data_IF_999267338369
#
_entry.id   IF_999267338369
#
_cell.length_a   1.000
_cell.length_b   1.000
_cell.length_c   1.000
_cell.angle_alpha   90.00
_cell.angle_beta   90.00
_cell.angle_gamma   90.00
#
_symmetry.space_group_name_H-M   'P 1'
#
loop_
_entity.id
_entity.type
_entity.pdbx_description
1 polymer ?
#
# COMPACT_ATOMS: atom_id res chain seq x y z
N UNK A 1 -18.92 -10.86 -13.12
CA UNK A 1 -18.80 -10.15 -14.38
C UNK A 1 -18.44 -8.24 -14.67
N UNK A 2 -19.51 -7.74 -13.99
CA UNK A 2 -19.78 -6.35 -13.50
C UNK A 2 -18.72 -5.65 -12.87
N UNK A 3 -18.61 -6.61 -11.74
CA UNK A 3 -16.98 -5.89 -10.45
C UNK A 3 -15.69 -6.27 -10.99
N UNK A 4 -15.24 -7.24 -11.51
CA UNK A 4 -14.16 -7.51 -12.32
C UNK A 4 -13.57 -6.24 -13.45
N UNK A 5 -14.94 -6.40 -14.07
CA UNK A 5 -14.49 -5.04 -15.32
C UNK A 5 -14.53 -3.81 -14.48
N UNK A 6 -15.18 -3.69 -13.39
CA UNK A 6 -14.64 -2.05 -12.62
C UNK A 6 -13.42 -2.18 -12.17
N UNK A 7 -12.74 -3.26 -11.54
CA UNK A 7 -11.76 -3.25 -10.82
C UNK A 7 -10.13 -3.12 -12.11
N UNK A 8 -11.07 -4.07 -13.17
CA UNK A 8 -9.72 -3.82 -14.15
C UNK A 8 -9.53 -2.18 -15.20
N UNK A 9 -10.71 -1.30 -15.42
CA UNK A 9 -10.84 -0.25 -15.66
C UNK A 9 -10.17 0.18 -14.42
N UNK A 10 -10.58 0.26 -13.19
CA UNK A 10 -9.89 1.37 -12.34
C UNK A 10 -8.19 1.25 -12.14
N UNK A 11 -7.64 -0.14 -12.40
CA UNK A 11 -6.28 -0.57 -12.37
C UNK A 11 -5.76 0.19 -13.94
N UNK A 12 -6.26 0.32 -14.99
CA UNK A 12 -5.57 0.50 -15.68
C UNK A 12 -5.77 2.02 -15.97
N UNK A 13 -6.36 2.58 -15.31
CA UNK A 13 -6.54 4.15 -14.93
C UNK A 13 -5.63 4.11 -14.02
N UNK A 14 -5.38 3.52 -12.48
CA UNK A 14 -4.31 3.90 -12.04
C UNK A 14 -2.73 3.69 -12.08
N UNK A 15 -2.81 2.53 -13.32
CA UNK A 15 -1.59 2.31 -13.69
C UNK A 15 -1.00 3.79 -15.15
N UNK A 16 -2.24 4.43 -15.85
CA UNK A 16 -1.60 4.96 -16.57
C UNK A 16 -1.53 6.68 -16.10
N UNK A 17 -2.37 6.80 -14.55
CA UNK A 17 -1.75 8.08 -13.53
C UNK A 17 -0.62 7.68 -13.04
N UNK A 18 -0.42 6.78 -12.84
CA UNK A 18 1.15 5.91 -11.81
C UNK A 18 1.81 6.55 -13.21
N UNK A 19 2.42 6.18 -14.13
CA UNK A 19 3.07 5.93 -15.30
C UNK A 19 3.22 7.87 -15.64
N UNK A 20 2.68 8.10 -15.59
CA UNK A 20 2.15 10.31 -15.80
C UNK A 20 2.98 10.54 -14.54
N UNK A 21 2.82 9.99 -13.18
CA UNK A 21 3.28 10.38 -11.90
C UNK A 21 4.89 10.15 -12.41
N UNK A 22 5.33 8.98 -12.59
CA UNK A 22 6.78 8.65 -12.94
C UNK A 22 7.38 9.86 -13.50
N UNK A 23 6.70 9.97 -14.62
CA UNK A 23 7.43 11.01 -15.58
C UNK A 23 8.01 12.35 -14.83
N UNK A 24 6.44 12.77 -14.30
CA UNK A 24 6.96 14.49 -13.53
C UNK A 24 7.86 13.67 -12.48
N UNK A 25 7.73 12.62 -11.78
CA UNK A 25 9.17 12.80 -10.69
C UNK A 25 10.13 12.74 -11.15
N UNK A 26 10.09 12.04 -12.23
CA UNK A 26 12.12 11.66 -12.73
C UNK A 26 12.33 12.76 -13.35
N UNK A 27 11.07 14.26 -14.05
CA UNK A 27 11.61 15.40 -14.39
C UNK A 27 12.45 16.25 -12.84
N UNK A 28 11.58 15.94 -11.68
CA UNK A 28 11.80 16.95 -10.56
C UNK A 28 12.86 16.29 -9.63
N UNK A 29 12.74 15.18 -9.97
CA UNK A 29 13.74 14.79 -8.40
C UNK A 29 15.25 14.43 -9.32
N UNK A 30 15.17 14.28 -10.79
CA UNK A 30 16.60 14.01 -11.83
C UNK A 30 16.92 12.70 -11.47
N UNK A 31 18.36 12.46 -12.43
CA UNK A 31 18.90 11.34 -11.87
C UNK A 31 19.09 10.45 -10.52
N UNK A 32 19.55 11.66 -10.02
CA UNK A 32 20.42 11.20 -8.70
C UNK A 32 18.78 10.89 -7.44
N UNK A 33 17.79 11.53 -7.57
CA UNK A 33 16.99 12.02 -6.97
C UNK A 33 16.00 10.09 -7.08
N UNK A 34 16.09 9.83 -8.55
CA UNK A 34 15.25 8.72 -8.76
C UNK A 34 15.91 7.49 -8.00
N UNK A 35 17.77 7.60 -8.19
CA UNK A 35 18.84 6.75 -7.59
C UNK A 35 18.11 6.59 -5.96
N UNK A 36 18.18 7.24 -5.56
CA UNK A 36 18.09 7.33 -3.84
C UNK A 36 16.41 6.77 -3.90
N UNK A 37 15.61 6.77 -4.57
CA UNK A 37 14.11 6.42 -4.07
C UNK A 37 14.10 4.84 -4.70
N UNK A 38 14.64 4.74 -5.61
CA UNK A 38 14.95 3.29 -6.18
C UNK A 38 15.58 2.36 -5.13
N UNK A 39 16.41 2.72 -3.99
CA UNK A 39 17.27 2.15 -3.24
C UNK A 39 16.49 1.47 -1.86
N UNK A 40 15.39 2.90 -1.72
CA UNK A 40 14.39 2.67 -0.67
C UNK A 40 13.09 1.66 -1.47
N UNK A 41 12.89 1.68 -2.31
CA UNK A 41 11.67 1.40 -2.80
C UNK A 41 11.33 0.15 -2.81
N UNK A 42 12.57 -1.06 -2.83
CA UNK A 42 12.45 -2.29 -2.80
C UNK A 42 12.35 -2.75 -1.07
N UNK A 43 12.94 -1.97 -0.18
CA UNK A 43 13.11 -2.52 0.95
C UNK A 43 11.25 -2.18 1.32
N UNK A 44 10.94 -0.82 1.04
CA UNK A 44 9.58 -0.86 1.29
C UNK A 44 8.47 -1.77 0.85
N UNK A 45 8.99 -2.09 -0.49
CA UNK A 45 7.89 -3.00 -0.79
C UNK A 45 7.80 -4.74 -0.17
N UNK A 46 9.38 -5.14 0.04
CA UNK A 46 9.40 -6.19 1.20
C UNK A 46 8.30 -5.96 2.27
N UNK A 47 8.83 -4.98 2.95
CA UNK A 47 8.06 -5.14 4.10
C UNK A 47 6.51 -5.04 4.16
N UNK A 48 5.93 -3.99 3.14
CA UNK A 48 4.77 -4.18 2.41
C UNK A 48 4.01 -5.54 2.50
N UNK A 49 4.69 -5.77 1.10
CA UNK A 49 4.31 -7.72 1.23
C UNK A 49 4.05 -8.51 2.46
N UNK A 50 5.21 -8.26 3.10
CA UNK A 50 5.38 -9.48 4.15
C UNK A 50 4.33 -9.10 5.31
N UNK A 51 4.24 -8.01 5.49
CA UNK A 51 3.07 -7.22 6.29
C UNK A 51 1.50 -7.45 5.94
N UNK A 52 1.40 -7.66 4.86
CA UNK A 52 0.06 -8.23 3.99
C UNK A 52 -0.16 -9.60 4.27
N UNK A 53 1.06 -10.71 4.18
CA UNK A 53 0.99 -11.56 3.78
C UNK A 53 -0.13 -12.35 3.28
N UNK A 54 -0.57 -12.02 2.38
CA UNK A 54 -1.83 -12.73 1.54
C UNK A 54 -3.27 -12.44 2.33
N UNK A 55 -3.03 -11.73 3.61
CA UNK A 55 -4.44 -11.37 4.63
C UNK A 55 -5.45 -11.06 4.46
N UNK A 56 -5.65 -9.77 3.07
CA UNK A 56 -6.59 -9.10 2.44
C UNK A 56 -7.21 -9.96 1.33
N UNK A 57 -6.61 -11.08 0.85
CA UNK A 57 -7.23 -12.18 -0.11
C UNK A 57 -8.08 -12.87 1.14
N UNK A 58 -7.52 -13.39 2.21
CA UNK A 58 -8.27 -14.25 2.87
C UNK A 58 -9.39 -13.67 3.36
N UNK A 59 -9.25 -12.41 4.28
CA UNK A 59 -10.64 -11.26 4.70
C UNK A 59 -11.33 -11.60 3.61
N UNK A 60 -11.37 -11.22 1.99
CA UNK A 60 -11.98 -11.13 1.00
C UNK A 60 -13.14 -12.61 0.37
N UNK A 61 -12.42 -13.50 1.06
CA UNK A 61 -12.96 -14.97 0.67
C UNK A 61 -13.40 -15.87 1.90
N UNK A 62 -13.52 -15.18 3.17
CA UNK A 62 -13.94 -15.32 4.68
C UNK A 62 -15.12 -14.31 4.27
N UNK A 63 -14.96 -12.98 4.05
CA UNK A 63 -16.25 -12.42 4.41
C UNK A 63 -16.86 -13.04 3.24
N UNK A 64 -16.98 -13.08 2.42
CA UNK A 64 -17.56 -13.74 0.98
C UNK A 64 -18.86 -15.02 1.38
N UNK A 65 -17.90 -15.97 2.15
CA UNK A 65 -18.56 -16.83 2.58
C UNK A 65 -19.56 -16.86 3.76
N UNK A 66 -19.41 -15.95 4.57
CA UNK A 66 -20.24 -15.34 5.92
C UNK A 66 -21.62 -14.58 5.19
N UNK A 67 -21.27 -13.70 4.00
CA UNK A 67 -22.40 -13.02 3.31
C UNK A 67 -23.07 -14.02 2.78
N UNK A 68 -22.52 -15.17 1.98
CA UNK A 68 -23.33 -16.27 1.50
C UNK A 68 -24.46 -16.70 1.84
N UNK A 69 -23.78 -16.69 3.20
CA UNK A 69 -24.87 -17.84 4.31
C UNK A 69 -25.45 -16.32 5.19
N UNK A 70 -25.78 -15.39 4.81
CA UNK A 70 -26.44 -14.07 5.59
C UNK A 70 -25.88 -14.14 6.56
N UNK A 71 -24.75 -14.37 7.32
CA UNK A 71 -24.51 -13.94 8.63
C UNK A 71 -23.33 -12.88 8.60
N UNK A 72 -24.36 -11.62 8.73
CA UNK A 72 -23.72 -10.48 8.78
C UNK A 72 -22.94 -9.91 9.76
N UNK A 73 -23.26 -10.42 10.79
CA UNK A 73 -22.67 -10.49 12.49
C UNK A 73 -21.08 -11.36 12.03
N UNK A 74 -20.91 -12.60 11.39
CA UNK A 74 -19.42 -13.06 11.42
C UNK A 74 -18.72 -12.45 10.00
N UNK A 75 -19.44 -11.55 9.13
CA UNK A 75 -18.35 -10.92 8.75
C UNK A 75 -17.71 -9.95 9.00
N UNK A 76 -18.88 -8.84 9.94
CA UNK A 76 -18.45 -7.86 10.59
C UNK A 76 -17.44 -8.26 11.73
N UNK A 77 -17.29 -9.72 12.28
CA UNK A 77 -16.37 -9.79 12.93
C UNK A 77 -15.10 -10.53 12.64
N UNK A 78 -15.15 -10.58 11.42
CA UNK A 78 -13.91 -11.01 10.39
C UNK A 78 -13.16 -10.02 10.04
N UNK A 79 -13.57 -8.55 9.85
CA UNK A 79 -13.67 -7.28 9.34
C UNK A 79 -12.96 -6.83 10.96
N UNK A 80 -13.21 -6.73 11.90
CA UNK A 80 -12.63 -6.18 12.91
C UNK A 80 -11.52 -7.30 14.06
N UNK A 81 -11.76 -8.42 13.35
CA UNK A 81 -10.45 -9.41 13.93
C UNK A 81 -9.42 -8.99 12.98
N UNK A 82 -9.19 -8.67 11.36
CA UNK A 82 -8.99 -8.40 10.65
C UNK A 82 -7.64 -7.27 10.69
N UNK A 83 -8.75 -6.28 11.02
CA UNK A 83 -8.00 -4.86 11.35
C UNK A 83 -7.68 -4.81 12.86
N UNK A 84 -7.44 -5.61 13.65
CA UNK A 84 -6.80 -5.44 14.80
C UNK A 84 -5.74 -5.80 14.46
N UNK A 85 -5.12 -7.25 13.39
CA UNK A 85 -4.39 -8.44 13.05
C UNK A 85 -3.49 -7.10 12.09
N UNK A 86 -4.12 -6.82 10.92
CA UNK A 86 -3.47 -5.77 10.00
C UNK A 86 -2.75 -4.26 10.97
N UNK A 87 -3.72 -4.30 11.63
CA UNK A 87 -2.97 -2.80 12.93
C UNK A 87 -1.46 -3.48 13.28
N UNK A 88 -1.65 -4.47 14.05
CA UNK A 88 -0.52 -4.83 15.07
C UNK A 88 0.53 -5.11 13.88
N UNK A 89 0.69 -5.81 12.61
CA UNK A 89 1.31 -6.77 11.75
C UNK A 89 1.84 -5.08 11.00
N UNK A 90 0.79 -4.23 10.68
CA UNK A 90 1.57 -3.10 9.90
C UNK A 90 2.14 -1.95 11.01
N UNK A 91 2.01 -1.79 12.35
CA UNK A 91 3.13 -1.36 13.10
C UNK A 91 4.46 -1.68 13.24
N UNK A 92 4.10 -3.65 13.47
CA UNK A 92 5.47 -4.19 13.95
C UNK A 92 6.65 -3.93 12.50
N UNK A 93 5.96 -3.75 11.31
CA UNK A 93 6.41 -4.03 9.95
C UNK A 93 7.15 -2.34 9.54
N UNK A 94 6.26 -1.24 10.60
CA UNK A 94 6.33 -0.02 10.27
C UNK A 94 7.75 0.19 11.44
N UNK A 95 7.88 -0.20 12.22
CA UNK A 95 8.95 0.01 13.00
C UNK A 95 10.30 -0.46 12.82
N UNK A 96 9.99 -1.67 12.48
CA UNK A 96 10.72 -2.73 11.94
C UNK A 96 11.62 -2.02 10.62
N UNK A 97 11.15 -1.48 9.71
CA UNK A 97 11.38 -0.96 8.79
C UNK A 97 12.36 0.58 9.24
N UNK A 98 11.73 1.20 10.08
CA UNK A 98 12.57 2.26 10.60
C UNK A 98 13.65 1.81 11.45
N UNK A 99 14.09 0.95 11.68
CA UNK A 99 14.56 0.45 12.80
C UNK A 99 16.39 -0.09 11.92
N UNK A 100 15.52 -0.82 10.82
CA UNK A 100 16.06 -1.40 9.77
C UNK A 100 16.85 -0.73 9.12
N UNK A 101 16.34 0.91 8.88
CA UNK A 101 17.28 2.06 7.99
C UNK A 101 18.68 2.01 8.14
N UNK A 102 18.72 2.30 9.29
CA UNK A 102 20.37 2.27 10.55
C UNK A 102 21.05 1.29 10.27
N UNK A 103 20.89 -0.12 10.60
CA UNK A 103 21.02 -1.55 9.70
C UNK A 103 21.56 -1.46 8.70
N UNK A 104 20.68 -1.53 7.88
CA UNK A 104 20.57 -1.70 5.98
C UNK A 104 22.13 -0.77 5.57
N UNK A 105 22.09 0.39 5.91
CA UNK A 105 22.99 1.67 5.82
C UNK A 105 24.40 0.97 6.37
N UNK A 106 24.62 0.92 7.70
CA UNK A 106 25.81 0.26 8.20
C UNK A 106 26.31 -0.89 7.43
N UNK A 107 25.43 -1.98 6.87
CA UNK A 107 25.57 -3.00 6.29
C UNK A 107 26.07 -3.15 4.71
N UNK A 108 26.41 -1.83 4.65
CA UNK A 108 26.15 -1.24 3.41
C UNK A 108 25.26 -2.17 1.98
N UNK A 109 24.02 -2.47 2.60
CA UNK A 109 23.34 -3.19 2.03
C UNK A 109 22.70 -1.31 0.88
N UNK A 110 22.71 -0.58 1.03
CA UNK A 110 22.18 0.73 0.84
C UNK A 110 23.59 1.42 0.87
N UNK A 111 24.34 1.58 -0.27
CA UNK A 111 25.51 1.94 -0.50
C UNK A 111 25.57 3.53 -0.39
N UNK A 112 24.29 4.29 -0.25
CA UNK A 112 24.37 6.08 0.16
C UNK A 112 23.41 6.14 1.01
N UNK A 113 24.69 6.69 2.09
CA UNK A 113 23.68 7.22 3.44
C UNK A 113 22.31 8.42 2.93
N UNK A 114 22.56 9.15 1.99
CA UNK A 114 21.00 9.76 2.21
C UNK A 114 19.48 9.04 1.49
N UNK A 115 19.90 7.77 1.01
CA UNK A 115 18.84 6.87 1.01
C UNK A 115 18.08 6.53 2.35
N UNK A 116 18.56 6.70 3.67
CA UNK A 116 18.43 6.90 5.28
C UNK A 116 17.00 7.78 5.02
N UNK A 117 16.82 9.00 4.53
CA UNK A 117 15.71 9.41 4.83
C UNK A 117 14.42 8.95 4.00
N UNK A 118 14.59 8.61 2.69
CA UNK A 118 13.71 7.93 1.79
C UNK A 118 13.10 6.96 3.21
N UNK A 119 14.00 5.71 3.13
CA UNK A 119 13.40 4.69 4.29
C UNK A 119 12.80 5.25 5.35
N UNK A 120 12.92 6.18 6.04
CA UNK A 120 12.45 6.41 7.25
C UNK A 120 10.91 7.11 7.17
N UNK A 121 11.07 8.14 5.90
CA UNK A 121 9.95 8.56 5.38
C UNK A 121 9.12 7.37 4.90
N UNK A 122 9.11 6.19 4.33
CA UNK A 122 8.28 5.58 3.87
C UNK A 122 7.98 4.26 4.73
N UNK A 123 8.63 4.12 6.15
CA UNK A 123 8.20 3.53 7.21
C UNK A 123 7.12 3.64 7.52
N UNK A 124 6.39 4.85 7.92
CA UNK A 124 4.51 5.08 8.03
C UNK A 124 4.02 4.51 7.10
N UNK A 125 4.50 4.82 5.91
CA UNK A 125 3.53 4.30 4.72
C UNK A 125 2.97 2.55 5.37
N UNK A 126 3.86 1.96 5.32
CA UNK A 126 3.64 0.80 5.21
C UNK A 126 2.82 0.15 6.59
N UNK A 127 2.51 1.06 7.48
CA UNK A 127 1.23 0.89 8.57
C UNK A 127 0.04 0.67 7.61
N UNK A 128 0.15 2.40 7.04
CA UNK A 128 -1.06 2.48 6.50
C UNK A 128 -1.93 2.28 5.15
N UNK A 129 -0.93 1.67 4.25
CA UNK A 129 -1.31 0.82 3.45
C UNK A 129 -1.91 -0.52 4.27
N UNK A 130 -0.95 -0.97 5.01
CA UNK A 130 -1.51 -2.20 5.51
C UNK A 130 -3.26 -2.38 6.52
N UNK A 131 -3.87 -1.03 6.39
CA UNK A 131 -4.95 -0.77 7.03
C UNK A 131 -6.08 -1.04 6.37
N UNK A 132 -5.36 -0.09 5.19
CA UNK A 132 -5.97 0.27 3.67
C UNK A 132 -6.43 -1.20 3.03
N UNK A 133 -5.40 -2.22 2.79
CA UNK A 133 -5.33 -3.61 2.51
C UNK A 133 -6.21 -4.15 3.05
N UNK A 134 -6.40 -4.33 4.31
CA UNK A 134 -7.55 -4.99 5.12
C UNK A 134 -9.13 -4.41 4.75
N UNK A 135 -9.07 -3.14 5.11
CA UNK A 135 -10.39 -2.28 4.09
C UNK A 135 -10.48 -3.01 2.81
N UNK A 136 -9.81 -2.89 1.97
CA UNK A 136 -10.11 -3.40 0.60
C UNK A 136 -10.43 -4.90 0.52
N UNK A 137 -10.01 -5.49 1.17
CA UNK A 137 -9.92 -6.82 0.99
C UNK A 137 -11.34 -7.36 1.76
N UNK A 138 -12.10 -6.67 2.97
CA UNK A 138 -13.64 -6.88 3.30
C UNK A 138 -14.70 -6.19 1.73
N UNK A 139 -14.10 -4.89 1.41
CA UNK A 139 -15.25 -4.33 0.64
C UNK A 139 -15.36 -5.23 -0.79
N UNK A 140 -14.11 -6.05 -0.88
CA UNK A 140 -14.13 -7.14 -1.92
C UNK A 140 -15.10 -8.66 -1.56
N UNK A 141 -14.72 -8.50 -0.44
CA UNK A 141 -15.66 -9.61 0.30
C UNK A 141 -17.06 -9.49 -0.22
N UNK A 142 -17.06 -8.36 0.24
CA UNK A 142 -18.80 -7.86 -0.37
C UNK A 142 -19.33 -7.73 -1.63
N UNK A 143 -18.02 -8.03 -2.72
CA UNK A 143 -18.32 -7.92 -3.72
C UNK A 143 -18.84 -6.13 -4.59
N UNK A 144 -18.83 -5.31 -3.35
CA UNK A 144 -18.54 -3.76 -3.62
C UNK A 144 -17.44 -3.48 -4.05
N UNK A 145 -16.70 -3.73 -5.55
CA UNK A 145 -16.05 -3.02 -6.12
C UNK A 145 -15.27 -1.81 -6.34
N UNK A 146 -16.35 -0.92 -6.63
CA UNK A 146 -16.86 0.26 -6.64
C UNK A 146 -16.23 1.07 -5.67
N UNK A 147 -16.28 1.30 -4.37
CA UNK A 147 -15.51 2.02 -3.52
C UNK A 147 -14.05 1.55 -3.14
N UNK A 148 -13.63 0.28 -3.90
CA UNK A 148 -11.96 0.08 -3.81
C UNK A 148 -11.87 0.74 -4.66
N UNK A 149 -11.83 0.50 -6.05
CA UNK A 149 -11.79 1.40 -7.28
C UNK A 149 -12.05 2.64 -7.04
N UNK A 150 -12.59 3.13 -6.36
CA UNK A 150 -12.47 4.63 -6.22
C UNK A 150 -11.35 5.26 -4.93
N UNK A 151 -11.07 4.31 -4.02
CA UNK A 151 -10.23 4.67 -3.28
C UNK A 151 -8.93 4.42 -4.26
N UNK A 152 -8.70 3.36 -5.43
CA UNK A 152 -7.44 3.54 -5.53
C UNK A 152 -7.31 4.83 -6.92
N UNK A 153 -8.03 5.23 -7.49
CA UNK A 153 -8.11 6.39 -7.89
C UNK A 153 -7.58 7.47 -7.19
N UNK A 154 -8.66 8.07 -6.15
CA UNK A 154 -8.56 9.03 -5.23
C UNK A 154 -7.07 8.73 -4.47
N UNK A 155 -6.32 7.31 -3.96
CA UNK A 155 -5.04 7.73 -3.46
C UNK A 155 -3.93 8.06 -4.46
N UNK A 156 -3.95 7.42 -5.83
CA UNK A 156 -3.04 8.19 -7.01
C UNK A 156 -3.24 9.79 -7.36
N UNK A 157 -4.33 10.11 -6.74
CA UNK A 157 -4.67 11.58 -7.17
C UNK A 157 -3.73 12.49 -6.48
N UNK A 158 -4.35 12.24 -4.91
CA UNK A 158 -3.58 12.54 -3.54
C UNK A 158 -1.88 12.90 -3.60
N UNK A 159 -1.55 10.99 -4.28
CA UNK A 159 0.02 11.11 -4.32
C UNK A 159 0.34 12.47 -5.30
N UNK A 160 -0.05 12.33 -6.26
CA UNK A 160 0.27 13.51 -7.41
C UNK A 160 0.15 14.73 -6.53
N UNK A 161 -0.95 15.21 -6.48
CA UNK A 161 -0.98 16.62 -5.88
C UNK A 161 -0.23 16.84 -4.89
N UNK A 162 0.66 15.35 -3.58
CA UNK A 162 1.54 16.16 -2.79
C UNK A 162 2.57 16.13 -2.95
N UNK A 163 2.61 15.47 -4.38
CA UNK A 163 4.30 15.13 -4.99
C UNK A 163 4.73 16.74 -5.63
N UNK A 164 3.42 17.24 -6.23
CA UNK A 164 3.35 18.59 -7.06
C UNK A 164 4.07 19.80 -6.00
N UNK A 165 3.29 19.53 -4.75
CA UNK A 165 3.26 20.79 -3.70
C UNK A 165 4.72 20.57 -3.14
N UNK A 166 5.20 18.99 -3.09
CA UNK A 166 6.73 19.41 -2.50
C UNK A 166 7.66 19.94 -3.38
N UNK A 167 7.28 19.82 -4.62
CA UNK A 167 8.41 20.11 -5.47
C UNK A 167 7.90 21.70 -5.82
N UNK A 168 7.46 22.58 -5.36
CA UNK A 168 7.86 23.56 -5.31
C UNK A 168 8.47 24.00 -3.99
#
# INVERSE_FOLDING_TARGET
LKGTFILTIAGFVVKVIGSLNWIFVSRILGGEGIGLYQMAFPIYFFAMTVSQAGVPVAISIITAERVAVKDIYGAKRVFNVSMALMLVTGLVFSVLTYFAADWLIDWQFVRDARAYKSIVVLAPTVFFVTLLASSRGYLQGWQRMTPTAVSQIVEQIFRVITMILLAE
#
